data_IF_182021373947
#
_entry.id   IF_182021373947
#
_cell.length_a   1.000
_cell.length_b   1.000
_cell.length_c   1.000
_cell.angle_alpha   90.00
_cell.angle_beta   90.00
_cell.angle_gamma   90.00
#
_symmetry.space_group_name_H-M   'P 1'
#
loop_
_entity.id
_entity.type
_entity.pdbx_description
1 polymer ?
#
# COMPACT_ATOMS: atom_id res chain seq x y z
N UNK A 1 -4.48 5.61 11.06
CA UNK A 1 -4.25 4.45 9.89
C UNK A 1 -5.24 5.71 9.36
N UNK A 2 -4.67 6.06 8.04
CA UNK A 2 -4.75 7.36 7.02
C UNK A 2 -6.08 6.70 6.00
N UNK A 3 -5.20 5.47 5.33
CA UNK A 3 -5.72 5.23 3.65
C UNK A 3 -5.70 3.22 4.74
N UNK A 4 -6.63 2.57 3.71
CA UNK A 4 -6.33 1.45 4.30
C UNK A 4 -6.44 0.69 2.65
N UNK A 5 -5.78 -0.48 2.46
CA UNK A 5 -5.61 -1.33 1.02
C UNK A 5 -6.27 -2.03 1.28
N UNK A 6 -7.19 -2.91 0.61
CA UNK A 6 -7.68 -4.48 0.05
C UNK A 6 -7.39 -5.38 -1.11
N UNK A 7 -6.65 -5.91 -1.07
CA UNK A 7 -6.64 -6.72 -2.79
C UNK A 7 -6.36 -7.77 -2.76
N UNK A 8 -7.24 -8.76 -3.40
CA UNK A 8 -7.21 -10.04 -3.30
C UNK A 8 -6.36 -10.90 -4.70
N UNK A 9 -5.76 -10.28 -5.05
CA UNK A 9 -4.60 -10.92 -6.53
C UNK A 9 -2.82 -10.20 -5.80
N UNK A 10 -2.55 -10.40 -7.06
CA UNK A 10 -1.23 -10.37 -7.66
C UNK A 10 -1.23 -8.91 -8.31
N UNK A 11 -1.83 -8.75 -9.38
CA UNK A 11 -2.10 -7.70 -9.99
C UNK A 11 -2.71 -5.96 -9.28
N UNK A 12 -3.84 -6.41 -8.16
CA UNK A 12 -3.74 -5.72 -7.34
C UNK A 12 -2.60 -5.30 -6.19
N UNK A 13 -2.40 -6.14 -5.79
CA UNK A 13 -0.76 -6.00 -4.85
C UNK A 13 0.49 -5.23 -5.59
N UNK A 14 0.51 -5.32 -7.00
CA UNK A 14 1.12 -4.27 -7.93
C UNK A 14 0.92 -2.71 -7.75
N UNK A 15 -0.63 -2.37 -8.27
CA UNK A 15 -1.10 -1.72 -8.29
C UNK A 15 -1.16 -0.84 -6.83
N UNK A 16 -1.26 -1.54 -6.11
CA UNK A 16 -1.38 -0.68 -4.36
C UNK A 16 -0.18 -0.60 -3.68
N UNK A 17 1.56 -1.26 -4.75
CA UNK A 17 2.49 -0.84 -4.09
C UNK A 17 3.11 0.71 -4.91
N UNK A 18 2.19 0.44 -5.80
CA UNK A 18 2.96 1.66 -7.30
C UNK A 18 2.32 2.85 -6.27
N UNK A 19 0.52 3.10 -5.72
CA UNK A 19 -0.20 3.85 -5.14
C UNK A 19 0.50 3.75 -4.35
N UNK A 20 0.95 3.46 -3.03
CA UNK A 20 1.60 4.02 -2.04
C UNK A 20 3.12 4.57 -2.11
N UNK A 21 3.78 4.13 -3.29
CA UNK A 21 5.14 4.77 -3.45
C UNK A 21 4.67 6.32 -4.02
N UNK A 22 3.68 6.69 -4.23
CA UNK A 22 2.91 7.98 -5.02
C UNK A 22 2.41 8.59 -3.82
N UNK A 23 1.50 7.94 -3.32
CA UNK A 23 1.25 8.75 -2.01
C UNK A 23 2.14 9.25 -1.14
N UNK A 24 3.31 8.30 -1.01
CA UNK A 24 4.29 8.99 0.12
C UNK A 24 5.08 9.77 -0.21
N UNK A 25 5.29 10.08 -1.90
CA UNK A 25 5.74 11.27 -2.27
C UNK A 25 4.97 12.71 -1.96
N UNK A 26 3.95 12.56 -2.31
CA UNK A 26 3.13 13.80 -1.79
C UNK A 26 2.54 13.38 -0.64
N UNK A 27 2.49 12.88 0.44
CA UNK A 27 2.16 12.96 1.47
C UNK A 27 2.82 11.80 2.22
N UNK A 28 4.27 12.52 3.10
CA UNK A 28 5.03 11.14 3.67
C UNK A 28 4.83 10.71 4.91
N UNK A 29 3.45 11.47 5.27
CA UNK A 29 3.29 11.34 6.63
C UNK A 29 1.80 10.25 6.64
N UNK A 30 1.17 9.75 5.67
CA UNK A 30 0.12 9.27 5.59
C UNK A 30 1.03 7.42 6.43
N UNK A 31 -0.43 7.08 7.38
CA UNK A 31 -0.23 6.06 7.80
C UNK A 31 -0.98 5.02 7.01
N UNK A 32 0.10 4.51 6.15
CA UNK A 32 -0.49 3.14 4.94
C UNK A 32 -0.73 2.06 5.80
N UNK A 33 -1.99 1.17 6.07
CA UNK A 33 -2.01 -0.36 6.06
C UNK A 33 -3.05 -0.86 5.45
N UNK A 34 -3.46 -2.02 5.31
CA UNK A 34 -3.74 -3.30 4.43
C UNK A 34 -3.71 -4.96 4.33
N UNK A 35 -4.94 -5.24 3.83
CA UNK A 35 -4.26 -6.73 3.45
C UNK A 35 -4.43 -6.66 2.05
N UNK A 36 -2.83 -6.74 2.04
CA UNK A 36 -1.92 -6.58 1.20
C UNK A 36 -0.83 -8.08 0.60
N UNK A 37 -0.21 -8.12 -0.31
CA UNK A 37 0.19 -8.59 -0.71
C UNK A 37 1.62 -8.68 -0.79
N UNK A 38 2.78 -9.51 -1.05
CA UNK A 38 4.38 -8.71 -1.07
C UNK A 38 4.79 -7.50 -1.63
N UNK A 39 4.27 -7.40 -2.76
CA UNK A 39 4.57 -6.18 -3.34
C UNK A 39 4.30 -4.73 -2.63
N UNK A 40 3.30 -4.91 -2.32
CA UNK A 40 3.00 -3.75 -1.48
C UNK A 40 3.67 -3.48 0.03
N UNK A 41 3.33 -4.39 0.61
CA UNK A 41 4.14 -4.74 1.75
C UNK A 41 5.59 -4.17 1.64
N UNK A 42 6.06 -4.49 0.94
CA UNK A 42 7.48 -3.74 0.41
C UNK A 42 7.18 -1.99 0.24
N UNK A 43 6.14 -1.46 -0.60
CA UNK A 43 6.55 -0.60 -0.57
C UNK A 43 5.81 0.44 0.49
N UNK A 44 5.74 -0.32 1.70
CA UNK A 44 5.27 0.22 2.92
C UNK A 44 4.19 0.54 3.77
N UNK A 45 3.07 -0.18 2.77
CA UNK A 45 1.93 -0.80 3.45
C UNK A 45 2.10 -1.69 4.66
N UNK A 46 1.71 -1.88 5.86
CA UNK A 46 1.88 -2.61 6.62
C UNK A 46 0.50 -3.84 6.57
N UNK A 47 0.89 -4.61 6.70
CA UNK A 47 0.19 -5.75 6.82
C UNK A 47 -1.02 -5.62 7.38
N UNK A 48 -2.16 -5.89 7.78
CA UNK A 48 -3.04 -6.42 9.12
C UNK A 48 -2.73 -7.78 9.12
#
# INVERSE_FOLDING_TARGET
>A
MDVFFSTGEKSGDRIAAAVAVALRREFPNLDLAGLTGPDATSAGIRGA
#
